data_IF_090096451597
#
_entry.id   IF_090096451597
#
_cell.length_a   1.000
_cell.length_b   1.000
_cell.length_c   1.000
_cell.angle_alpha   90.00
_cell.angle_beta   90.00
_cell.angle_gamma   90.00
#
_symmetry.space_group_name_H-M   'P 1'
#
loop_
_entity.id
_entity.type
_entity.pdbx_description
1 polymer ?
#
# COMPACT_ATOMS: atom_id res chain seq x y z
N UNK A 1 2.76 -8.88 -6.64
CA UNK A 1 2.89 -8.14 -5.91
C UNK A 1 1.98 -6.81 -6.30
N UNK A 2 1.90 -6.08 -7.13
CA UNK A 2 1.20 -5.28 -7.50
C UNK A 2 -0.33 -5.10 -6.94
N UNK A 3 -1.10 -5.78 -7.72
CA UNK A 3 -2.54 -6.01 -6.91
C UNK A 3 -2.26 -6.00 -4.68
N UNK A 4 -1.42 -7.00 -4.36
CA UNK A 4 -1.54 -6.71 -2.72
C UNK A 4 -0.99 -5.15 -2.43
N UNK A 5 -0.70 -4.58 -3.00
CA UNK A 5 -0.16 -2.94 -2.75
C UNK A 5 -1.19 -2.35 -2.33
N UNK A 6 -2.02 -2.20 -4.07
CA UNK A 6 -3.52 -1.90 -4.13
C UNK A 6 -4.58 -2.09 -3.22
N UNK A 7 -4.34 -3.18 -2.49
CA UNK A 7 -5.07 -3.95 -1.08
C UNK A 7 -4.49 -2.70 0.27
N UNK A 8 -3.61 -1.83 0.22
CA UNK A 8 -3.57 -1.23 1.38
C UNK A 8 -4.62 0.12 1.43
N UNK A 9 -5.00 0.54 0.20
CA UNK A 9 -6.67 1.21 -0.15
C UNK A 9 -7.91 1.16 0.14
N UNK A 10 -8.02 -0.66 0.87
CA UNK A 10 -9.02 -1.15 1.33
C UNK A 10 -9.63 0.01 2.05
N UNK A 11 -9.30 0.76 3.03
CA UNK A 11 -10.17 1.20 4.24
C UNK A 11 -9.58 3.43 3.60
N UNK A 12 -9.73 3.63 2.38
CA UNK A 12 -9.16 4.64 2.10
C UNK A 12 -10.00 5.61 2.56
N UNK A 13 -11.27 5.54 3.04
CA UNK A 13 -12.17 6.22 3.84
C UNK A 13 -11.28 6.92 4.88
N UNK A 14 -10.28 6.47 5.86
CA UNK A 14 -9.54 6.85 6.86
C UNK A 14 -8.71 8.03 6.41
N UNK A 15 -8.34 7.61 5.10
CA UNK A 15 -7.68 8.88 4.72
C UNK A 15 -8.82 10.37 4.40
N UNK A 16 -9.99 10.07 3.57
CA UNK A 16 -10.94 11.15 3.51
C UNK A 16 -11.81 12.25 4.99
N UNK A 17 -11.44 10.92 5.97
CA UNK A 17 -12.07 11.36 7.39
C UNK A 17 -10.94 11.99 7.74
N UNK A 18 -9.72 12.24 7.47
CA UNK A 18 -8.30 12.86 8.06
C UNK A 18 -8.44 14.05 7.45
N UNK A 19 -8.86 14.16 5.69
CA UNK A 19 -8.77 15.43 5.47
C UNK A 19 -9.82 16.27 5.69
N UNK A 20 -10.88 16.11 6.17
CA UNK A 20 -12.13 16.88 7.04
C UNK A 20 -11.50 17.13 8.44
N UNK A 21 -10.57 17.01 9.07
CA UNK A 21 -10.71 16.92 10.05
C UNK A 21 -9.97 17.98 10.96
N UNK A 22 -10.04 19.14 11.17
CA UNK A 22 -9.24 19.93 11.67
C UNK A 22 -8.17 20.04 12.85
N UNK A 23 -8.68 19.56 13.81
CA UNK A 23 -7.98 18.81 14.72
C UNK A 23 -6.62 18.02 14.22
N UNK A 24 -5.51 18.55 14.46
CA UNK A 24 -4.31 17.72 14.10
C UNK A 24 -3.99 16.56 14.48
N UNK A 25 -4.58 16.53 15.87
CA UNK A 25 -4.48 15.17 16.68
C UNK A 25 -5.51 14.29 16.16
N UNK A 26 -6.42 14.39 15.80
CA UNK A 26 -7.31 13.30 15.56
C UNK A 26 -7.18 13.25 14.14
N UNK A 27 -6.56 14.45 13.35
CA UNK A 27 -6.23 13.94 11.91
C UNK A 27 -5.26 12.97 11.68
N UNK A 28 -3.89 12.59 12.30
CA UNK A 28 -2.90 11.94 12.80
C UNK A 28 -3.31 10.82 13.47
N UNK A 29 -4.36 10.46 14.08
CA UNK A 29 -5.13 9.53 14.50
C UNK A 29 -5.80 8.43 13.39
N UNK A 30 -6.65 9.29 12.43
CA UNK A 30 -7.05 8.75 11.16
C UNK A 30 -5.93 8.27 10.30
N UNK A 31 -4.70 8.45 9.61
CA UNK A 31 -3.62 8.48 9.49
C UNK A 31 -3.03 6.59 10.13
N UNK A 32 -2.98 7.10 10.86
CA UNK A 32 -2.66 5.99 11.97
C UNK A 32 -3.02 4.44 11.67
N UNK A 33 -4.84 4.91 11.85
CA UNK A 33 -5.58 3.73 11.81
C UNK A 33 -5.57 3.59 10.29
N UNK A 34 -5.40 4.49 9.07
CA UNK A 34 -5.07 4.06 7.63
C UNK A 34 -3.87 2.93 7.69
N UNK A 35 -2.80 3.81 8.17
CA UNK A 35 -1.73 2.86 8.38
C UNK A 35 -1.25 1.46 8.97
N UNK A 36 -2.52 1.27 9.63
CA UNK A 36 -2.39 -0.22 10.49
C UNK A 36 -3.77 -0.90 9.63
N UNK A 37 -4.79 -0.65 8.94
CA UNK A 37 -5.66 -1.25 8.41
C UNK A 37 -5.27 -2.39 7.39
N UNK A 38 -4.42 -2.04 6.74
CA UNK A 38 -3.79 -2.98 5.64
C UNK A 38 -3.19 -4.44 6.17
N UNK A 39 -2.96 -4.62 7.40
CA UNK A 39 -2.85 -5.56 7.93
C UNK A 39 -3.93 -6.54 8.26
N UNK A 40 -4.82 -6.37 7.94
CA UNK A 40 -6.02 -6.75 8.35
C UNK A 40 -6.16 -7.95 7.19
N UNK A 41 -5.94 -7.98 6.07
CA UNK A 41 -6.23 -8.82 4.46
C UNK A 41 -5.26 -9.32 4.73
N UNK A 42 -3.99 -9.82 5.39
CA UNK A 42 -2.85 -10.78 5.38
C UNK A 42 -3.65 -11.88 6.56
N UNK A 43 -4.48 -11.86 7.45
CA UNK A 43 -4.68 -12.66 8.00
C UNK A 43 -5.52 -14.33 7.38
N UNK A 44 -4.77 -15.22 7.73
CA UNK A 44 -4.82 -16.75 6.79
C UNK A 44 -4.76 -16.52 5.29
N UNK A 45 -3.50 -15.60 4.81
CA UNK A 45 -2.93 -15.75 3.41
C UNK A 45 -1.66 -15.97 3.22
N UNK A 46 -1.17 -17.30 3.90
CA UNK A 46 0.31 -18.13 3.61
C UNK A 46 1.00 -17.88 2.69
N UNK A 47 0.02 -17.83 1.40
CA UNK A 47 0.51 -18.25 -0.15
C UNK A 47 1.63 -17.04 -0.39
N UNK A 48 2.13 -17.47 -1.43
CA UNK A 48 3.27 -16.42 -1.85
C UNK A 48 2.67 -15.46 -3.13
N UNK A 49 2.27 -14.16 -3.18
CA UNK A 49 1.83 -13.49 -4.12
C UNK A 49 3.32 -14.15 -5.22
N UNK A 50 2.36 -13.72 -6.74
CA UNK A 50 3.04 -13.57 -7.65
C UNK A 50 4.22 -12.15 -8.07
N UNK A 51 5.17 -13.02 -7.98
CA UNK A 51 6.44 -11.99 -8.51
C UNK A 51 6.19 -11.33 -9.75
N UNK A 52 5.73 -9.93 -9.97
CA UNK A 52 5.51 -9.35 -11.26
C UNK A 52 6.76 -9.24 -12.16
N UNK A 53 6.56 -9.23 -13.25
CA UNK A 53 7.94 -8.58 -14.18
C UNK A 53 7.94 -7.41 -14.47
N UNK A 54 9.29 -7.15 -14.69
CA UNK A 54 9.93 -5.85 -14.67
C UNK A 54 8.81 -5.33 -15.55
N UNK A 55 8.55 -3.99 -15.46
CA UNK A 55 8.07 -3.10 -16.26
C UNK A 55 5.80 -3.63 -16.41
N UNK A 56 5.89 -4.76 -15.70
CA UNK A 56 4.21 -4.98 -15.32
C UNK A 56 3.70 -3.74 -14.62
N UNK A 57 2.38 -3.64 -15.13
CA UNK A 57 1.48 -2.54 -14.29
C UNK A 57 0.74 -2.81 -14.00
N UNK A 58 -0.15 -2.45 -13.06
CA UNK A 58 -1.81 -2.25 -12.70
C UNK A 58 -2.30 -1.07 -11.99
N UNK A 59 -3.34 -1.07 -12.51
CA UNK A 59 -4.22 -0.10 -12.17
C UNK A 59 -5.67 -0.55 -11.41
N UNK A 60 -6.03 0.81 -11.06
CA UNK A 60 -7.43 0.12 -9.88
C UNK A 60 -8.02 1.52 -9.68
N UNK A 61 -9.33 1.54 -9.92
CA UNK A 61 -9.97 2.85 -10.14
C UNK A 61 -11.39 2.43 -8.83
N UNK A 62 -11.92 3.13 -8.22
CA UNK A 62 -13.14 3.00 -7.11
C UNK A 62 -13.68 3.98 -7.52
N UNK A 63 -14.76 4.33 -8.41
CA UNK A 63 -15.83 5.22 -7.93
C UNK A 63 -16.69 5.44 -7.16
N UNK A 64 -16.62 4.56 -6.38
CA UNK A 64 -17.77 4.83 -4.93
C UNK A 64 -16.97 5.33 -3.84
N UNK A 65 -15.63 5.27 -3.91
CA UNK A 65 -14.40 5.85 -3.06
C UNK A 65 -13.67 6.98 -3.26
N UNK A 66 -13.86 7.47 -4.46
CA UNK A 66 -13.41 8.28 -4.96
C UNK A 66 -12.04 8.71 -5.89
N UNK A 67 -11.18 7.43 -5.65
CA UNK A 67 -9.79 7.39 -6.09
C UNK A 67 -9.32 6.61 -7.33
N UNK A 68 -8.47 6.61 -8.07
CA UNK A 68 -7.20 6.12 -8.87
C UNK A 68 -5.87 5.74 -7.97
N UNK A 69 -5.71 4.38 -8.51
CA UNK A 69 -4.26 3.76 -7.93
C UNK A 69 -3.43 2.96 -9.41
N UNK A 70 -2.47 3.16 -9.47
CA UNK A 70 -1.46 2.71 -10.17
C UNK A 70 0.02 2.47 -9.53
N UNK A 71 0.41 1.23 -10.19
CA UNK A 71 1.81 0.67 -9.94
C UNK A 71 2.30 -0.20 -10.76
N UNK A 72 3.42 0.21 -10.89
CA UNK A 72 4.86 -0.62 -11.75
C UNK A 72 5.29 -1.21 -10.72
N UNK A 73 5.94 -2.40 -11.45
CA UNK A 73 7.30 -3.23 -10.90
C UNK A 73 8.58 -2.37 -11.59
N UNK A 74 9.13 -1.24 -10.78
CA UNK A 74 10.38 -0.61 -11.50
C UNK A 74 11.75 -0.92 -11.63
N UNK A 75 11.57 -2.71 -10.75
CA UNK A 75 12.70 -3.22 -10.87
C UNK A 75 12.86 -4.27 -10.37
N UNK A 76 13.31 -5.71 -11.46
CA UNK A 76 13.71 -6.99 -10.64
C UNK A 76 14.63 -7.33 -9.42
N UNK A 77 15.87 -6.67 -9.95
CA UNK A 77 16.78 -7.33 -9.23
C UNK A 77 17.60 -6.39 -8.48
N UNK A 78 17.20 -5.84 -7.42
CA UNK A 78 16.26 -6.08 -6.33
C UNK A 78 14.61 -5.70 -6.75
N UNK A 79 13.82 -7.21 -6.86
CA UNK A 79 12.55 -6.63 -6.75
C UNK A 79 11.89 -5.77 -6.37
N UNK A 80 11.83 -4.41 -6.67
CA UNK A 80 10.99 -3.12 -6.25
C UNK A 80 9.46 -3.33 -7.08
N UNK A 81 8.65 -2.07 -6.27
CA UNK A 81 7.72 -1.91 -6.87
C UNK A 81 7.22 -0.20 -6.19
N UNK A 82 6.57 0.44 -6.88
CA UNK A 82 6.44 1.91 -6.95
C UNK A 82 4.51 2.07 -7.24
N UNK A 83 4.20 2.82 -6.48
CA UNK A 83 2.62 2.83 -6.43
C UNK A 83 2.30 4.33 -5.99
N UNK A 84 1.33 4.78 -6.90
CA UNK A 84 0.88 6.11 -6.58
C UNK A 84 -0.89 6.02 -6.97
N UNK A 85 -1.54 6.64 -5.66
CA UNK A 85 -2.99 6.92 -5.63
C UNK A 85 -3.35 8.35 -5.74
N UNK A 86 -4.34 8.80 -6.37
CA UNK A 86 -4.83 9.99 -6.01
C UNK A 86 -6.40 9.92 -5.80
N UNK A 87 -6.57 10.90 -5.17
CA UNK A 87 -8.23 11.48 -4.59
C UNK A 87 -8.17 12.59 -4.74
N UNK A 88 -9.26 13.55 -4.64
CA UNK A 88 -9.52 14.80 -4.74
C UNK A 88 -9.23 15.61 -3.33
N UNK A 89 -8.88 14.64 -2.04
CA UNK A 89 -8.58 15.28 -1.11
C UNK A 89 -6.97 14.91 -0.29
N UNK A 90 -6.63 13.98 -1.06
CA UNK A 90 -5.37 13.19 -0.94
C UNK A 90 -4.61 12.96 -1.69
N UNK A 91 -3.05 12.45 -1.56
CA UNK A 91 -2.63 11.61 -2.66
C UNK A 91 -1.59 10.53 -1.56
N UNK A 92 -1.57 9.47 -1.86
CA UNK A 92 -0.93 8.35 -1.76
C UNK A 92 -0.01 8.15 -2.93
N UNK A 93 1.49 7.61 -2.19
CA UNK A 93 2.42 6.75 -2.64
C UNK A 93 3.41 6.26 -1.83
N UNK A 94 4.02 5.11 -2.67
CA UNK A 94 5.48 4.98 -2.17
C UNK A 94 6.14 3.71 -2.73
N UNK A 95 6.94 3.29 -2.26
CA UNK A 95 7.60 2.22 -2.58
C UNK A 95 7.52 1.18 -1.68
N UNK A 96 7.92 -0.55 -2.31
CA UNK A 96 7.74 -1.79 -1.53
C UNK A 96 9.11 -2.79 -2.52
N UNK A 97 10.50 -2.63 -1.47
CA UNK A 97 11.24 -3.39 -1.78
C UNK A 97 11.21 -4.89 -0.65
N UNK A 98 10.55 -6.09 -1.68
CA UNK A 98 10.17 -6.97 -1.05
C UNK A 98 11.37 -8.18 -0.59
N UNK A 99 12.13 -7.51 0.34
CA UNK A 99 12.80 -8.52 0.89
C UNK A 99 12.17 -9.75 2.20
N UNK A 100 12.34 -10.97 1.46
CA UNK A 100 12.13 -12.11 2.05
C UNK A 100 13.34 -12.71 2.15
N UNK A 101 13.47 -13.11 3.62
CA UNK A 101 14.50 -14.11 4.17
C UNK A 101 14.38 -15.20 4.59
N UNK A 102 14.49 -16.48 4.41
CA UNK A 102 14.04 -17.15 5.08
C UNK A 102 14.81 -18.27 6.59
N UNK A 103 14.54 -18.12 7.50
CA UNK A 103 15.63 -17.67 8.82
C UNK A 103 15.52 -19.56 9.40
N UNK A 104 15.56 -20.82 8.54
CA UNK A 104 14.71 -22.10 9.22
C UNK A 104 13.61 -21.96 9.83
N UNK A 105 13.01 -21.56 10.76
CA UNK A 105 12.05 -21.10 11.49
C UNK A 105 12.05 -19.08 12.10
N UNK A 106 11.51 -18.47 11.92
CA UNK A 106 10.23 -18.19 11.07
C UNK A 106 10.93 -17.65 9.80
N UNK A 107 10.03 -17.01 8.57
CA UNK A 107 9.76 -16.26 7.85
C UNK A 107 9.66 -15.04 7.78
N UNK A 108 10.76 -14.51 7.63
CA UNK A 108 10.35 -12.87 7.48
C UNK A 108 10.69 -12.39 6.61
N UNK A 109 9.26 -11.25 6.78
CA UNK A 109 8.99 -10.09 5.62
C UNK A 109 9.66 -8.81 5.41
N UNK A 110 10.68 -8.51 4.91
CA UNK A 110 10.83 -7.08 5.41
C UNK A 110 10.43 -6.56 4.31
N UNK A 111 9.77 -5.10 4.56
CA UNK A 111 9.14 -4.09 3.54
C UNK A 111 9.60 -2.92 3.89
N UNK A 112 11.14 -2.55 3.48
CA UNK A 112 11.86 -1.38 3.52
C UNK A 112 11.16 -0.90 2.21
N UNK A 113 11.04 0.26 2.38
CA UNK A 113 10.22 1.45 1.79
C UNK A 113 9.10 2.78 2.19
N UNK A 114 10.01 3.82 1.79
CA UNK A 114 8.91 5.01 1.95
C UNK A 114 7.20 4.68 1.55
N UNK A 115 6.61 4.93 2.36
CA UNK A 115 5.12 5.68 2.18
C UNK A 115 4.73 7.20 2.71
N UNK A 116 4.59 7.56 1.34
CA UNK A 116 4.04 9.12 1.44
C UNK A 116 2.74 9.18 1.61
N UNK A 117 2.54 10.05 2.31
CA UNK A 117 0.67 10.65 2.53
C UNK A 117 0.88 12.37 2.34
N UNK A 118 0.14 12.80 1.03
CA UNK A 118 -0.10 14.50 1.20
C UNK A 118 -1.71 14.88 1.26
#
# INVERSE_FOLDING_TARGET
MLQRMAEDMEFSECLDAAANEQDPHKRIAYVAAFAMSNYSSTIGRIAKPFNPMLGETFEYCRFDKQYRYVSEQVSHHPPMSACWAESPHWNYYGEVDAKNKFMGNPLKFGRPGLLMLT
#
